data_IF_911862008623
#
_entry.id   IF_911862008623
#
_cell.length_a   1.000
_cell.length_b   1.000
_cell.length_c   1.000
_cell.angle_alpha   90.00
_cell.angle_beta   90.00
_cell.angle_gamma   90.00
#
_symmetry.space_group_name_H-M   'P 1'
#
loop_
_entity.id
_entity.type
_entity.pdbx_description
1 polymer ?
#
# COMPACT_ATOMS: atom_id res chain seq x y z
N UNK A 1 47.93 42.92 43.08
CA UNK A 1 46.54 42.41 42.98
C UNK A 1 46.64 42.47 41.45
N UNK A 2 46.29 41.41 40.84
CA UNK A 2 47.28 40.58 39.98
C UNK A 2 46.03 40.68 38.42
N UNK A 3 46.23 41.05 37.54
CA UNK A 3 46.05 40.35 36.15
C UNK A 3 45.77 38.63 35.78
N UNK A 4 44.62 38.49 35.81
CA UNK A 4 44.13 37.54 35.12
C UNK A 4 43.08 37.30 34.51
N UNK A 5 42.34 37.99 33.84
CA UNK A 5 41.13 38.33 33.77
C UNK A 5 40.35 38.30 32.21
N UNK A 6 41.92 37.70 30.94
CA UNK A 6 41.52 38.35 29.63
C UNK A 6 41.90 37.05 28.71
N UNK A 7 42.01 35.76 29.25
CA UNK A 7 42.62 34.63 28.46
C UNK A 7 40.81 33.39 28.70
N UNK A 8 40.14 33.75 29.58
CA UNK A 8 39.18 32.95 29.67
C UNK A 8 37.97 33.52 28.74
N UNK A 9 37.91 34.48 28.46
CA UNK A 9 36.33 35.28 27.25
C UNK A 9 36.75 34.51 26.12
N UNK A 10 37.96 34.46 25.40
CA UNK A 10 38.50 33.73 24.16
C UNK A 10 37.73 32.81 23.68
N UNK A 11 38.05 31.66 24.75
CA UNK A 11 37.69 30.42 25.00
C UNK A 11 36.27 30.04 24.79
N UNK A 12 35.37 30.75 25.53
CA UNK A 12 33.98 30.75 25.47
C UNK A 12 33.13 30.97 24.24
N UNK A 13 33.98 31.93 23.40
CA UNK A 13 33.54 32.39 21.88
C UNK A 13 33.99 31.18 21.12
N UNK A 14 34.80 30.83 20.91
CA UNK A 14 35.07 29.99 19.99
C UNK A 14 34.44 28.51 19.96
N UNK A 15 33.81 27.53 21.36
CA UNK A 15 33.19 26.50 21.47
C UNK A 15 31.55 27.10 21.19
N UNK A 16 30.97 28.25 21.05
CA UNK A 16 29.84 28.28 21.13
C UNK A 16 29.75 28.54 19.90
N UNK A 17 30.58 28.40 18.88
CA UNK A 17 30.50 29.17 17.25
C UNK A 17 30.36 27.72 16.31
N UNK A 18 31.50 26.44 17.47
CA UNK A 18 31.36 25.13 16.89
C UNK A 18 29.68 24.55 17.19
N UNK A 19 29.43 24.98 18.09
CA UNK A 19 27.84 24.12 18.20
C UNK A 19 26.46 25.04 17.73
N UNK A 20 26.85 26.34 17.46
CA UNK A 20 25.75 26.94 16.68
C UNK A 20 25.94 25.83 15.27
N UNK A 21 27.48 26.14 14.36
CA UNK A 21 27.60 25.38 12.95
C UNK A 21 27.10 23.70 13.03
N UNK A 22 26.75 23.24 14.58
CA UNK A 22 26.76 21.65 14.56
C UNK A 22 25.10 21.83 14.50
N UNK A 23 24.73 22.55 15.24
CA UNK A 23 22.81 23.18 15.10
C UNK A 23 21.77 23.49 13.77
N UNK A 24 22.68 23.94 12.87
CA UNK A 24 21.87 24.28 12.08
C UNK A 24 22.23 23.60 10.74
N UNK A 25 22.42 22.54 10.69
CA UNK A 25 22.42 21.18 9.82
C UNK A 25 21.68 20.37 9.92
N UNK A 26 20.86 20.41 11.17
CA UNK A 26 19.79 19.13 11.47
C UNK A 26 18.02 19.63 11.67
N UNK A 27 18.08 20.65 10.89
CA UNK A 27 16.51 21.00 10.84
C UNK A 27 15.85 21.45 9.47
N UNK A 28 16.83 21.40 8.33
CA UNK A 28 15.82 21.36 6.89
C UNK A 28 16.11 19.77 6.14
N UNK A 29 15.31 19.12 6.82
CA UNK A 29 14.46 18.09 5.61
C UNK A 29 13.67 19.01 5.63
N UNK A 30 13.98 19.73 3.63
CA UNK A 30 13.07 20.08 3.15
C UNK A 30 11.85 19.08 2.98
N UNK A 31 11.01 19.82 3.60
CA UNK A 31 9.40 18.83 3.11
C UNK A 31 9.41 18.80 1.43
N UNK A 32 9.12 17.74 1.08
CA UNK A 32 8.84 18.32 -0.50
C UNK A 32 7.91 18.38 -0.67
N UNK A 33 7.22 19.13 -0.91
CA UNK A 33 5.73 19.55 -1.42
C UNK A 33 5.42 18.73 -1.94
N UNK A 34 3.99 17.88 -1.01
CA UNK A 34 3.15 16.97 -1.27
C UNK A 34 3.04 16.67 -2.55
N UNK A 35 2.58 16.24 -3.31
CA UNK A 35 2.03 15.85 -4.46
C UNK A 35 0.66 15.59 -3.90
N UNK A 36 -0.26 16.15 -4.45
CA UNK A 36 -1.68 15.88 -4.30
C UNK A 36 -1.36 14.90 -5.57
N UNK A 37 -1.95 13.57 -5.51
CA UNK A 37 -2.48 12.67 -6.68
C UNK A 37 -3.40 13.06 -7.06
N UNK A 38 -4.37 13.01 -7.82
CA UNK A 38 -5.88 12.47 -8.50
C UNK A 38 -6.29 11.54 -8.17
N UNK A 39 -6.71 11.16 -7.62
CA UNK A 39 -7.19 9.70 -6.72
C UNK A 39 -8.91 10.17 -6.85
N UNK A 40 -9.74 9.11 -7.37
CA UNK A 40 -10.80 8.76 -6.92
C UNK A 40 -11.29 7.34 -6.20
N UNK A 41 -12.04 7.63 -5.23
CA UNK A 41 -12.47 6.22 -4.30
C UNK A 41 -13.82 6.13 -4.47
N UNK A 42 -13.86 4.99 -4.16
CA UNK A 42 -15.29 4.84 -3.87
C UNK A 42 -15.74 2.90 -2.95
N UNK A 43 -16.52 2.66 -2.47
CA UNK A 43 -17.18 1.43 -2.23
C UNK A 43 -18.01 0.20 -3.23
N UNK A 44 -17.45 -0.61 -2.93
CA UNK A 44 -18.05 -2.05 -3.95
C UNK A 44 -18.75 -3.19 -2.09
N UNK A 45 -20.04 -3.57 -2.64
CA UNK A 45 -20.78 -4.08 -1.77
C UNK A 45 -21.01 -5.42 -2.40
N UNK A 46 -20.16 -6.53 -2.00
CA UNK A 46 -20.80 -8.30 -2.22
C UNK A 46 -21.68 -8.24 -1.19
N UNK A 47 -22.76 -8.86 -2.09
CA UNK A 47 -23.68 -9.53 -1.54
C UNK A 47 -23.64 -10.97 -0.67
N UNK A 48 -23.89 -11.54 0.67
CA UNK A 48 -23.84 -12.88 1.02
C UNK A 48 -22.29 -13.53 0.58
N UNK A 49 -21.25 -12.71 0.66
CA UNK A 49 -20.02 -13.41 0.19
C UNK A 49 -19.55 -14.79 1.53
N UNK A 50 -19.51 -15.96 0.59
CA UNK A 50 -18.94 -16.95 1.05
C UNK A 50 -17.69 -16.95 1.05
N UNK A 51 -17.36 -17.29 2.46
CA UNK A 51 -15.78 -17.53 3.20
C UNK A 51 -15.42 -19.09 2.50
N UNK A 52 -13.97 -19.08 2.84
CA UNK A 52 -13.95 -20.59 2.48
C UNK A 52 -14.06 -21.46 3.43
N UNK A 53 -14.01 -20.96 4.60
CA UNK A 53 -14.41 -22.42 5.85
C UNK A 53 -16.74 -22.11 5.55
N UNK A 54 -16.78 -21.65 4.76
CA UNK A 54 -18.61 -21.95 4.64
C UNK A 54 -19.31 -20.66 4.94
N UNK A 55 -19.20 -19.69 6.15
CA UNK A 55 -19.28 -18.87 6.56
C UNK A 55 -19.89 -17.61 5.97
N UNK A 56 -21.00 -17.36 5.51
CA UNK A 56 -21.50 -15.90 4.82
C UNK A 56 -21.42 -14.46 5.66
N UNK A 57 -20.71 -13.96 5.15
CA UNK A 57 -21.53 -12.31 5.04
C UNK A 57 -22.03 -11.59 4.18
N UNK A 58 -23.46 -11.14 5.20
CA UNK A 58 -24.45 -10.45 3.95
C UNK A 58 -24.32 -9.43 3.64
N UNK A 59 -23.23 -8.26 3.93
CA UNK A 59 -22.57 -7.23 2.79
C UNK A 59 -21.11 -7.09 3.40
N UNK A 60 -20.31 -7.79 2.68
CA UNK A 60 -19.00 -7.43 2.38
C UNK A 60 -18.56 -6.06 1.57
N UNK A 61 -18.38 -5.02 2.30
CA UNK A 61 -18.67 -4.00 1.31
C UNK A 61 -16.31 -3.76 1.41
N UNK A 62 -16.04 -3.53 0.14
CA UNK A 62 -14.78 -3.19 -0.24
C UNK A 62 -14.11 -1.72 -0.56
N UNK A 63 -13.38 -1.14 -0.09
CA UNK A 63 -13.15 0.37 -0.19
C UNK A 63 -12.04 0.00 -1.32
N UNK A 64 -11.73 1.29 -2.03
CA UNK A 64 -10.92 1.29 -2.97
C UNK A 64 -10.65 2.76 -3.45
N UNK A 65 -9.11 3.02 -3.22
CA UNK A 65 -8.44 4.20 -4.44
C UNK A 65 -8.20 3.65 -5.79
N UNK A 66 -8.33 4.53 -7.13
CA UNK A 66 -7.87 4.86 -8.09
C UNK A 66 -7.45 5.85 -8.67
N UNK A 67 -6.33 5.71 -9.80
CA UNK A 67 -5.39 6.75 -9.72
C UNK A 67 -5.70 6.75 -11.44
N UNK A 68 -6.00 7.44 -12.75
CA UNK A 68 -5.34 7.69 -13.47
C UNK A 68 -7.10 6.71 -14.02
N UNK A 69 -7.21 6.37 -15.18
CA UNK A 69 -8.29 5.72 -16.17
C UNK A 69 -8.45 4.51 -16.63
N UNK A 70 -9.08 3.43 -16.66
CA UNK A 70 -9.24 1.93 -17.48
C UNK A 70 -9.25 2.58 -19.44
N UNK A 71 -8.33 1.81 -19.41
CA UNK A 71 -8.11 1.51 -21.06
C UNK A 71 -8.33 -0.01 -21.43
N UNK A 72 -9.53 -0.02 -22.33
CA UNK A 72 -9.80 -1.46 -23.44
C UNK A 72 -9.65 -0.89 -24.82
N UNK A 73 -8.98 -2.69 -25.30
CA UNK A 73 -8.72 -2.31 -26.63
C UNK A 73 -10.30 -2.97 -27.38
N UNK A 74 -9.92 -2.83 -28.44
CA UNK A 74 -11.27 -3.10 -29.50
C UNK A 74 -12.05 -4.53 -29.20
N UNK A 75 -11.28 -5.38 -28.67
CA UNK A 75 -11.87 -6.45 -28.13
C UNK A 75 -12.52 -6.33 -26.80
N UNK A 76 -12.54 -5.14 -25.77
CA UNK A 76 -13.12 -4.94 -24.17
C UNK A 76 -12.30 -5.05 -23.25
N UNK A 77 -10.86 -5.75 -23.77
CA UNK A 77 -9.98 -6.03 -22.55
C UNK A 77 -9.13 -5.41 -22.41
N UNK A 78 -9.01 -4.80 -21.10
CA UNK A 78 -8.22 -4.21 -20.03
C UNK A 78 -6.92 -4.14 -20.57
N UNK A 79 -6.04 -3.10 -20.62
CA UNK A 79 -4.86 -3.26 -21.57
C UNK A 79 -3.73 -2.40 -20.40
N UNK A 80 -4.66 -1.88 -19.34
CA UNK A 80 -3.52 -0.43 -18.46
C UNK A 80 -3.75 -0.57 -16.98
N UNK A 81 -4.29 -1.54 -16.13
CA UNK A 81 -4.82 -1.62 -15.16
C UNK A 81 -3.90 -2.49 -14.54
N UNK A 82 -3.29 -1.68 -12.98
CA UNK A 82 -2.36 -2.56 -12.32
C UNK A 82 -2.88 -2.49 -10.78
N UNK A 83 -2.95 -3.52 -10.53
CA UNK A 83 -3.52 -3.71 -9.02
C UNK A 83 -2.11 -3.58 -7.99
N UNK A 84 -1.84 -3.11 -6.96
CA UNK A 84 -1.17 -2.62 -5.90
C UNK A 84 -2.06 -2.87 -4.08
N UNK A 85 -1.62 -4.28 -3.92
CA UNK A 85 -1.88 -4.46 -2.81
C UNK A 85 -1.07 -4.08 -1.38
N UNK A 86 -1.87 -3.77 -0.46
CA UNK A 86 -0.65 -3.66 1.01
C UNK A 86 -0.72 -4.71 1.78
N UNK A 87 0.20 -4.37 3.09
CA UNK A 87 1.08 -5.45 3.84
C UNK A 87 -0.32 -5.22 4.78
N UNK A 88 -0.03 -6.10 5.82
CA UNK A 88 -0.38 -6.60 7.15
C UNK A 88 -1.28 -5.49 7.80
N UNK A 89 -1.62 -4.62 8.41
CA UNK A 89 -1.99 -3.05 8.88
C UNK A 89 -2.16 -1.90 8.18
N UNK A 90 -2.20 -2.36 6.87
CA UNK A 90 -1.80 -1.11 5.74
C UNK A 90 -3.01 -0.66 4.95
N UNK A 91 -3.09 -0.39 4.20
CA UNK A 91 -4.96 0.56 3.42
C UNK A 91 -4.08 0.31 1.86
N UNK A 92 -4.87 0.89 0.80
CA UNK A 92 -4.48 1.45 -0.41
C UNK A 92 -3.70 2.32 -0.03
N UNK A 93 -4.38 3.93 0.67
CA UNK A 93 -4.44 5.24 0.89
C UNK A 93 -2.79 4.74 1.07
N UNK A 94 -2.10 4.02 1.76
CA UNK A 94 -0.69 4.05 1.96
C UNK A 94 0.31 4.07 0.27
N UNK A 95 -0.14 3.57 -0.40
CA UNK A 95 0.63 3.91 -1.97
C UNK A 95 0.78 5.11 -2.29
N UNK A 96 -0.02 6.22 -1.75
CA UNK A 96 -0.07 7.33 -1.83
C UNK A 96 1.22 8.64 -1.50
N UNK A 97 2.07 8.04 -0.48
CA UNK A 97 3.16 8.20 0.32
C UNK A 97 4.11 8.51 -0.74
N UNK A 98 4.73 9.84 -0.55
CA UNK A 98 5.95 10.58 -1.26
C UNK A 98 6.84 9.60 -2.25
N UNK A 99 7.16 8.82 -0.74
CA UNK A 99 8.59 7.86 -1.05
C UNK A 99 7.98 6.74 -1.89
N UNK A 100 6.78 6.30 -2.40
CA UNK A 100 6.26 5.17 -2.95
C UNK A 100 6.19 6.36 -4.04
N UNK A 101 5.09 6.90 -4.64
CA UNK A 101 3.84 7.61 -5.34
C UNK A 101 5.45 8.14 -6.50
N UNK A 102 5.59 9.48 -5.86
CA UNK A 102 6.82 10.73 -6.08
C UNK A 102 7.71 9.93 -7.75
N UNK A 103 8.13 8.80 -7.22
CA UNK A 103 9.20 7.96 -8.29
C UNK A 103 8.18 7.00 -9.34
N UNK A 104 6.62 6.72 -8.90
CA UNK A 104 5.89 5.80 -9.93
C UNK A 104 4.85 6.23 -10.61
N UNK A 105 4.14 7.56 -10.15
CA UNK A 105 2.62 8.00 -10.79
C UNK A 105 3.22 9.31 -11.85
N UNK A 106 4.18 10.19 -11.91
CA UNK A 106 4.79 10.89 -12.30
C UNK A 106 4.65 10.60 -13.94
N UNK A 107 4.54 11.95 -14.48
CA UNK A 107 4.59 11.85 -16.05
C UNK A 107 5.88 11.36 -16.74
N UNK A 108 6.10 10.01 -17.58
CA UNK A 108 7.15 9.13 -17.50
C UNK A 108 7.92 8.32 -17.00
N UNK A 109 7.16 8.56 -15.20
CA UNK A 109 7.33 7.41 -14.41
C UNK A 109 6.96 5.99 -14.80
N UNK A 110 7.63 4.73 -13.98
CA UNK A 110 7.34 3.16 -14.65
C UNK A 110 5.36 2.61 -14.40
N UNK A 111 5.02 3.55 -13.79
CA UNK A 111 3.36 3.82 -13.65
C UNK A 111 2.58 4.78 -13.47
N UNK A 112 3.07 5.42 -14.35
CA UNK A 112 2.75 6.71 -14.86
C UNK A 112 0.61 6.72 -15.24
N UNK A 113 0.16 7.48 -14.35
CA UNK A 113 -1.01 7.51 -14.17
C UNK A 113 -1.87 7.82 -15.40
N UNK A 114 -1.67 9.01 -16.42
CA UNK A 114 -1.50 9.47 -17.84
C UNK A 114 -1.91 7.49 -18.40
N UNK A 115 -0.81 6.89 -18.16
CA UNK A 115 -0.93 5.70 -19.00
C UNK A 115 -1.85 4.31 -18.41
N UNK A 116 -1.65 4.55 -17.47
CA UNK A 116 -1.72 3.44 -15.90
C UNK A 116 -3.28 3.87 -15.28
N UNK A 117 -4.21 2.69 -15.40
CA UNK A 117 -4.93 2.51 -14.40
C UNK A 117 -4.69 1.98 -13.18
N UNK A 118 -4.52 2.26 -11.76
CA UNK A 118 -4.07 2.36 -10.77
C UNK A 118 -4.69 1.71 -9.76
N UNK A 119 -4.55 0.51 -8.77
CA UNK A 119 -6.10 0.24 -8.47
C UNK A 119 -5.61 0.03 -6.99
N UNK A 120 -6.00 0.20 -5.68
CA UNK A 120 -5.45 0.32 -4.12
C UNK A 120 -6.29 -0.43 -3.38
N UNK A 121 -6.92 -1.38 -3.18
CA UNK A 121 -8.01 -1.68 -2.48
C UNK A 121 -7.74 -1.51 -1.15
N UNK A 122 -8.80 -1.34 -0.21
CA UNK A 122 -8.52 -1.97 0.89
C UNK A 122 -8.82 -3.58 1.58
N UNK A 123 -8.26 -4.50 1.96
CA UNK A 123 -8.63 -5.62 1.46
C UNK A 123 -9.18 -6.01 2.89
N UNK A 124 -10.19 -7.31 2.65
CA UNK A 124 -10.96 -7.68 3.87
C UNK A 124 -10.12 -7.65 5.61
N UNK A 125 -11.00 -6.67 6.37
CA UNK A 125 -10.13 -6.73 7.97
C UNK A 125 -9.40 -5.48 7.84
N UNK A 126 -8.84 -4.60 6.72
CA UNK A 126 -8.01 -3.36 6.92
C UNK A 126 -9.25 -2.14 6.21
N UNK A 127 -8.70 -1.03 6.98
CA UNK A 127 -9.10 0.10 6.22
C UNK A 127 -10.42 0.66 6.28
N UNK A 128 -11.09 1.27 5.54
CA UNK A 128 -12.79 1.09 5.53
C UNK A 128 -13.30 0.07 4.71
N UNK A 129 -12.47 -1.12 4.30
CA UNK A 129 -13.36 -2.20 3.80
C UNK A 129 -14.03 -2.74 5.58
N UNK A 130 -14.75 -3.99 4.98
CA UNK A 130 -15.33 -4.61 6.65
C UNK A 130 -14.11 -5.12 6.95
N UNK A 131 -14.36 -5.16 8.01
CA UNK A 131 -13.33 -5.83 9.55
C UNK A 131 -13.87 -5.64 10.68
N UNK A 132 -13.69 -6.62 11.62
CA UNK A 132 -14.12 -7.22 13.05
C UNK A 132 -14.50 -5.70 13.55
N UNK A 133 -13.57 -5.09 13.84
CA UNK A 133 -13.74 -3.95 14.37
C UNK A 133 -14.91 -2.98 13.87
N UNK A 134 -15.60 -2.92 13.10
CA UNK A 134 -16.99 -2.88 12.46
C UNK A 134 -18.46 -3.05 13.08
N UNK A 135 -17.82 -4.17 14.43
CA UNK A 135 -18.91 -4.26 15.28
C UNK A 135 -19.54 -5.97 15.32
N UNK A 136 -18.76 -6.75 14.71
CA UNK A 136 -18.68 -8.02 14.80
C UNK A 136 -18.09 -8.89 15.62
N UNK A 137 -16.80 -7.98 15.67
CA UNK A 137 -15.56 -8.58 16.73
C UNK A 137 -15.35 -9.91 16.33
N UNK A 138 -15.28 -11.26 17.26
CA UNK A 138 -14.85 -12.48 17.46
C UNK A 138 -15.76 -13.21 16.20
N UNK A 139 -16.98 -12.16 15.72
CA UNK A 139 -18.22 -12.97 15.15
C UNK A 139 -17.92 -12.71 13.44
N UNK A 140 -16.45 -11.63 13.64
CA UNK A 140 -16.31 -11.39 11.70
C UNK A 140 -15.82 -13.11 11.28
N UNK A 141 -16.43 -13.48 10.02
CA UNK A 141 -16.10 -14.84 9.55
C UNK A 141 -14.66 -14.62 9.22
N UNK A 142 -14.25 -16.07 9.86
CA UNK A 142 -12.55 -16.33 9.38
C UNK A 142 -12.12 -16.02 7.94
N UNK A 143 -11.18 -15.26 7.75
CA UNK A 143 -11.15 -15.01 6.19
C UNK A 143 -9.95 -15.52 6.29
N UNK A 144 -9.14 -16.19 4.87
CA UNK A 144 -7.76 -15.91 4.75
C UNK A 144 -7.23 -15.42 3.22
N UNK A 145 -6.05 -15.44 2.44
CA UNK A 145 -5.63 -15.16 1.07
C UNK A 145 -6.68 -15.09 0.22
N UNK A 146 -6.99 -16.60 0.31
CA UNK A 146 -8.35 -16.95 -1.03
C UNK A 146 -9.53 -15.89 -0.97
N UNK A 147 -9.88 -15.75 0.21
CA UNK A 147 -10.96 -14.69 0.57
C UNK A 147 -10.94 -13.20 0.11
N UNK A 148 -9.77 -13.25 0.54
CA UNK A 148 -9.17 -11.80 0.28
C UNK A 148 -8.77 -11.77 -1.56
N UNK A 149 -8.48 -11.86 -2.07
CA UNK A 149 -8.24 -12.27 -3.57
C UNK A 149 -9.52 -12.49 -4.39
N UNK A 150 -10.35 -13.23 -4.08
CA UNK A 150 -11.96 -13.62 -4.58
C UNK A 150 -12.59 -12.16 -4.58
N UNK A 151 -12.92 -11.41 -3.45
CA UNK A 151 -13.54 -10.25 -3.17
C UNK A 151 -12.65 -9.39 -4.10
N UNK A 152 -11.61 -9.04 -3.82
CA UNK A 152 -10.49 -8.12 -5.03
C UNK A 152 -10.94 -8.47 -6.42
N UNK A 153 -11.09 -9.79 -6.54
CA UNK A 153 -11.41 -10.08 -7.98
C UNK A 153 -12.71 -9.93 -8.55
N UNK A 154 -13.85 -9.84 -7.32
CA UNK A 154 -14.99 -9.61 -7.62
C UNK A 154 -15.05 -8.15 -7.81
N UNK A 155 -14.34 -7.18 -6.68
CA UNK A 155 -14.48 -5.47 -7.17
C UNK A 155 -13.62 -5.02 -9.08
N UNK A 156 -12.84 -5.96 -9.19
CA UNK A 156 -12.06 -5.64 -10.24
C UNK A 156 -12.81 -6.23 -11.75
N UNK A 157 -13.98 -7.00 -11.61
CA UNK A 157 -14.55 -7.79 -12.86
C UNK A 157 -15.89 -7.08 -12.93
N UNK A 158 -16.57 -7.35 -11.56
CA UNK A 158 -18.01 -6.81 -11.63
C UNK A 158 -18.46 -5.25 -11.18
N UNK A 159 -17.79 -4.24 -10.86
CA UNK A 159 -17.62 -3.29 -10.29
C UNK A 159 -16.27 -2.16 -11.04
N UNK A 160 -15.41 -2.66 -11.22
CA UNK A 160 -14.38 -1.80 -11.84
C UNK A 160 -14.11 -1.78 -13.15
N UNK A 161 -15.25 -3.04 -13.79
CA UNK A 161 -14.82 -3.40 -15.02
C UNK A 161 -13.83 -4.10 -15.65
N UNK A 162 -12.47 -4.52 -14.75
CA UNK A 162 -11.29 -4.79 -15.19
C UNK A 162 -10.89 -6.22 -15.51
N UNK A 163 -11.10 -7.08 -16.48
CA UNK A 163 -10.93 -8.53 -16.82
C UNK A 163 -9.88 -8.71 -17.13
N UNK A 164 -8.80 -7.43 -17.04
CA UNK A 164 -7.56 -8.06 -17.36
C UNK A 164 -6.28 -7.02 -16.52
N UNK A 165 -5.07 -7.72 -16.08
CA UNK A 165 -4.27 -6.74 -15.45
C UNK A 165 -2.94 -6.74 -16.37
N UNK A 166 -2.56 -5.82 -16.42
CA UNK A 166 -1.24 -5.69 -17.01
C UNK A 166 -0.14 -6.11 -15.63
N UNK A 167 -0.75 -5.50 -14.01
CA UNK A 167 0.57 -6.45 -13.17
C UNK A 167 -0.46 -6.11 -11.76
N UNK A 168 -0.11 -7.17 -11.44
CA UNK A 168 -0.70 -7.15 -9.75
C UNK A 168 0.94 -7.48 -9.02
N UNK A 169 1.19 -6.39 -7.89
CA UNK A 169 1.92 -6.44 -7.01
C UNK A 169 1.85 -5.92 -5.86
N UNK A 170 2.49 -6.28 -4.77
CA UNK A 170 2.35 -5.33 -3.40
C UNK A 170 3.30 -5.71 -2.26
N UNK A 171 3.10 -5.24 -1.07
CA UNK A 171 4.24 -6.25 -0.40
C UNK A 171 3.87 -6.74 0.91
N UNK A 172 4.88 -7.60 1.35
CA UNK A 172 4.25 -8.35 2.64
C UNK A 172 3.28 -9.23 2.32
N UNK A 173 1.78 -9.26 2.84
CA UNK A 173 0.90 -9.51 3.44
C UNK A 173 0.36 -9.56 1.39
N UNK A 174 0.57 -8.36 0.92
CA UNK A 174 0.48 -8.24 -0.56
C UNK A 174 0.92 -8.84 -2.07
N UNK A 175 2.15 -8.61 -0.97
CA UNK A 175 3.20 -9.77 -1.89
C UNK A 175 2.99 -11.44 -1.59
N UNK A 176 2.88 -11.80 -0.68
CA UNK A 176 1.96 -13.38 -0.42
C UNK A 176 0.91 -13.26 -1.53
N UNK A 177 -0.03 -12.25 -1.21
CA UNK A 177 -1.22 -12.50 -2.36
C UNK A 177 -0.64 -12.11 -3.58
N UNK A 178 0.12 -11.48 -3.82
CA UNK A 178 0.62 -11.40 -5.41
C UNK A 178 1.37 -12.39 -6.37
N UNK A 179 1.86 -13.97 -5.28
CA UNK A 179 2.09 -14.96 -5.88
C UNK A 179 1.10 -15.89 -6.03
N UNK A 180 -0.19 -15.61 -5.61
CA UNK A 180 -1.37 -16.34 -5.35
C UNK A 180 -2.26 -16.05 -6.40
N UNK A 181 -2.24 -14.90 -7.08
CA UNK A 181 -3.02 -14.42 -8.05
C UNK A 181 -3.41 -14.69 -9.17
N UNK A 182 -1.92 -15.14 -9.91
CA UNK A 182 -1.69 -15.85 -11.42
C UNK A 182 -1.96 -17.76 -11.25
N UNK A 183 -1.63 -18.42 -9.84
CA UNK A 183 -2.35 -19.52 -9.31
C UNK A 183 -3.84 -19.25 -8.89
N UNK A 184 -4.48 -18.56 -8.94
CA UNK A 184 -6.10 -18.34 -8.85
C UNK A 184 -6.50 -18.15 -10.12
N UNK A 185 -5.91 -17.11 -10.99
CA UNK A 185 -6.59 -16.68 -12.07
C UNK A 185 -5.21 -16.33 -13.27
N UNK A 186 -5.14 -18.00 -13.56
CA UNK A 186 -3.49 -17.55 -15.00
C UNK A 186 -3.07 -16.72 -15.99
N UNK A 187 -4.58 -16.66 -16.40
CA UNK A 187 -5.03 -15.80 -17.58
C UNK A 187 -5.12 -14.49 -17.17
N UNK A 188 -5.59 -13.52 -16.35
CA UNK A 188 -5.84 -12.68 -15.53
C UNK A 188 -4.69 -11.40 -15.34
N UNK A 189 -4.02 -11.79 -15.64
CA UNK A 189 -2.51 -10.98 -15.47
C UNK A 189 -1.39 -11.26 -16.59
N UNK A 190 -0.73 -9.89 -17.03
CA UNK A 190 0.72 -10.25 -17.36
C UNK A 190 1.63 -10.84 -16.52
N UNK A 191 1.82 -9.69 -15.45
CA UNK A 191 2.81 -10.16 -15.04
C UNK A 191 1.98 -9.73 -12.80
N UNK A 192 3.39 -10.35 -12.35
CA UNK A 192 3.05 -10.53 -10.99
C UNK A 192 4.23 -10.18 -10.08
N UNK A 193 4.23 -9.00 -9.52
CA UNK A 193 5.95 -8.49 -9.04
C UNK A 193 5.16 -8.56 -7.47
N UNK A 194 5.73 -9.76 -6.59
CA UNK A 194 5.88 -10.28 -5.12
C UNK A 194 7.12 -8.97 -4.69
N UNK A 195 7.12 -7.88 -3.25
CA UNK A 195 7.82 -7.44 -2.89
C UNK A 195 7.80 -8.09 -1.20
N UNK A 196 9.01 -7.81 -0.94
CA UNK A 196 9.27 -8.34 0.80
C UNK A 196 8.49 -8.90 1.56
N UNK A 197 8.09 -10.55 0.75
CA UNK A 197 7.45 -11.66 0.79
C UNK A 197 8.13 -12.80 0.32
N UNK A 198 7.42 -13.76 0.95
CA UNK A 198 8.05 -15.28 0.47
C UNK A 198 6.23 -16.23 0.03
N UNK A 199 6.77 -16.62 -1.25
CA UNK A 199 5.59 -17.76 -1.55
C UNK A 199 4.94 -18.85 -0.58
N UNK A 200 5.61 -19.19 0.77
CA UNK A 200 5.51 -20.21 2.05
C UNK A 200 5.01 -19.03 3.15
N UNK A 201 4.44 -20.03 4.10
CA UNK A 201 3.89 -19.54 5.42
C UNK A 201 5.36 -18.88 5.79
N UNK A 202 5.10 -17.85 6.13
CA UNK A 202 6.14 -17.95 7.23
C UNK A 202 6.25 -18.47 8.39
N UNK A 203 6.92 -19.30 8.62
CA UNK A 203 7.25 -20.34 10.17
C UNK A 203 8.44 -19.71 10.87
N UNK A 204 7.44 -18.84 11.78
CA UNK A 204 8.34 -17.81 12.90
C UNK A 204 9.09 -19.26 13.78
N UNK A 205 9.59 -20.09 13.35
CA UNK A 205 10.56 -20.79 14.65
C UNK A 205 11.03 -19.06 15.57
N UNK A 206 10.61 -18.62 16.07
CA UNK A 206 11.20 -17.37 17.29
C UNK A 206 12.64 -18.31 18.10
N UNK A 207 13.33 -18.44 17.86
CA UNK A 207 13.95 -19.49 18.93
C UNK A 207 14.19 -18.39 20.04
N UNK A 208 13.22 -18.54 20.98
CA UNK A 208 13.52 -18.13 22.39
C UNK A 208 14.85 -18.09 23.20
N UNK A 209 15.73 -17.03 23.25
CA UNK A 209 17.06 -17.37 24.18
C UNK A 209 16.50 -18.51 25.01
N UNK A 210 17.45 -19.14 25.54
CA UNK A 210 17.43 -20.05 26.34
C UNK A 210 17.73 -19.01 27.95
#
# INVERSE_FOLDING_TARGET
MSSAMLPAMKRILCLAGLLAALAFTLSAQQRLPRVNWPTTEGDYVIHNFRFADSEVLPSLRLHYTTLGHLQKNAAGVATNAVLIIHGTGGTGHQFLSPIFADPLYGPGEPLDIRNHYIILPDLIGHGESSKPSDGLRAKFPHYGYHDMIRATHALLTQHLGVNHLRLVMGTSMGGMQSWMWPEMYPTFMDASMPLASEPAQIAGRNPLPA
#
